data_IF_567677983010
#
_entry.id   IF_567677983010
#
_cell.length_a   1.000
_cell.length_b   1.000
_cell.length_c   1.000
_cell.angle_alpha   90.00
_cell.angle_beta   90.00
_cell.angle_gamma   90.00
#
_symmetry.space_group_name_H-M   'P 1'
#
loop_
_entity.id
_entity.type
_entity.pdbx_description
1 polymer ?
#
# COMPACT_ATOMS: atom_id res chain seq x y z
N UNK A 1 42.22 -9.49 -37.61
CA UNK A 1 42.39 -10.01 -36.08
C UNK A 1 41.12 -10.53 -36.08
N UNK A 2 40.81 -11.43 -36.03
CA UNK A 2 39.13 -12.28 -35.24
C UNK A 2 38.87 -12.12 -33.87
N UNK A 3 37.90 -11.25 -33.83
CA UNK A 3 37.92 -10.91 -31.93
C UNK A 3 37.64 -12.15 -31.97
N UNK A 4 38.14 -12.88 -30.79
CA UNK A 4 37.75 -13.52 -30.01
C UNK A 4 36.79 -13.76 -29.46
N UNK A 5 35.46 -13.85 -29.26
CA UNK A 5 34.32 -13.79 -28.14
C UNK A 5 34.91 -14.94 -27.21
N UNK A 6 35.25 -14.50 -26.50
CA UNK A 6 35.32 -15.72 -24.95
C UNK A 6 34.50 -15.70 -24.09
N UNK A 7 33.53 -16.57 -23.81
CA UNK A 7 32.31 -16.09 -23.13
C UNK A 7 32.86 -16.82 -21.49
N UNK A 8 32.52 -15.62 -20.69
CA UNK A 8 33.21 -16.34 -19.17
C UNK A 8 32.01 -16.81 -18.49
N UNK A 9 32.49 -18.26 -18.40
CA UNK A 9 31.84 -19.24 -17.37
C UNK A 9 31.54 -18.91 -16.13
N UNK A 10 32.73 -18.56 -15.52
CA UNK A 10 32.72 -17.96 -14.43
C UNK A 10 31.76 -16.68 -13.84
N UNK A 11 31.43 -16.03 -15.11
CA UNK A 11 30.31 -14.68 -14.79
C UNK A 11 29.35 -15.03 -14.97
N UNK A 12 28.42 -14.74 -13.71
CA UNK A 12 27.27 -15.24 -13.33
C UNK A 12 26.54 -14.34 -14.53
N UNK A 13 26.52 -13.82 -14.97
CA UNK A 13 25.69 -12.50 -16.04
C UNK A 13 26.34 -13.51 -17.45
N UNK A 14 27.08 -13.58 -17.52
CA UNK A 14 27.13 -14.27 -18.92
C UNK A 14 26.82 -15.78 -19.34
N UNK A 15 26.45 -16.66 -17.99
CA UNK A 15 25.97 -17.50 -17.49
C UNK A 15 24.52 -17.66 -17.90
N UNK A 16 23.65 -16.32 -16.71
CA UNK A 16 22.53 -16.27 -17.14
C UNK A 16 21.97 -15.86 -18.44
N UNK A 17 22.88 -14.82 -19.37
CA UNK A 17 22.32 -14.99 -20.46
C UNK A 17 22.48 -15.82 -21.83
N UNK A 18 23.39 -16.45 -21.78
CA UNK A 18 23.57 -17.83 -22.57
C UNK A 18 22.25 -18.83 -21.96
N UNK A 19 22.15 -18.96 -20.79
CA UNK A 19 21.01 -19.75 -20.57
C UNK A 19 19.43 -19.39 -20.52
N UNK A 20 19.43 -18.02 -20.73
CA UNK A 20 18.23 -17.32 -20.98
C UNK A 20 17.84 -17.45 -22.87
N UNK A 21 18.85 -17.31 -23.62
CA UNK A 21 19.00 -17.57 -25.01
C UNK A 21 18.65 -18.62 -25.48
N UNK A 22 19.44 -19.76 -24.62
CA UNK A 22 19.53 -21.35 -25.80
C UNK A 22 18.00 -21.60 -24.97
N UNK A 23 17.57 -21.24 -23.32
CA UNK A 23 15.93 -21.72 -23.31
C UNK A 23 14.85 -21.01 -24.16
N UNK A 24 15.01 -19.57 -24.65
CA UNK A 24 14.14 -19.19 -25.50
C UNK A 24 14.33 -19.86 -26.70
N UNK A 25 15.67 -20.24 -27.47
CA UNK A 25 16.14 -20.71 -28.69
C UNK A 25 14.72 -22.13 -29.04
N UNK A 26 15.05 -22.68 -27.22
CA UNK A 26 14.18 -24.34 -27.14
C UNK A 26 13.16 -24.12 -27.59
N UNK A 27 12.26 -22.95 -26.69
CA UNK A 27 11.09 -22.67 -26.71
C UNK A 27 10.44 -22.59 -27.87
N UNK A 28 11.33 -21.35 -28.71
CA UNK A 28 10.66 -21.20 -29.84
C UNK A 28 10.79 -22.37 -30.98
N UNK A 29 12.00 -23.41 -30.92
CA UNK A 29 12.08 -24.76 -31.66
C UNK A 29 10.76 -25.54 -31.32
N UNK A 30 10.63 -25.85 -30.20
CA UNK A 30 9.55 -26.58 -29.43
C UNK A 30 8.01 -26.00 -30.33
N UNK A 31 7.80 -24.60 -30.01
CA UNK A 31 7.10 -24.46 -30.59
C UNK A 31 6.60 -24.69 -32.26
N UNK A 32 7.49 -24.31 -32.90
CA UNK A 32 7.32 -24.75 -34.28
C UNK A 32 7.04 -26.62 -34.27
N UNK A 33 7.92 -26.91 -33.97
CA UNK A 33 7.59 -28.33 -34.03
C UNK A 33 6.01 -28.65 -33.74
N UNK A 34 5.50 -28.29 -32.46
CA UNK A 34 4.29 -28.29 -32.30
C UNK A 34 3.33 -27.88 -33.31
N UNK A 35 3.36 -26.43 -33.67
CA UNK A 35 2.64 -26.01 -35.01
C UNK A 35 2.86 -27.17 -36.37
N UNK A 36 4.07 -27.96 -36.44
CA UNK A 36 3.93 -28.85 -37.44
C UNK A 36 3.41 -29.70 -37.26
N UNK A 37 3.59 -30.65 -36.00
CA UNK A 37 2.67 -32.09 -35.24
C UNK A 37 0.95 -31.64 -35.21
N UNK A 38 0.80 -30.05 -34.79
CA UNK A 38 -0.96 -30.00 -34.80
C UNK A 38 -1.71 -30.11 -36.42
N UNK A 39 -0.84 -30.43 -37.50
CA UNK A 39 -0.89 -30.37 -39.05
C UNK A 39 -1.40 -32.04 -39.25
N UNK A 40 -0.92 -32.69 -38.16
CA UNK A 40 -1.41 -34.59 -38.38
C UNK A 40 -2.66 -34.49 -37.55
N UNK A 41 -3.50 -35.98 -37.79
CA UNK A 41 -4.76 -36.05 -37.13
C UNK A 41 -4.41 -37.43 -35.89
N UNK A 42 -3.05 -37.74 -36.33
CA UNK A 42 -2.66 -38.48 -35.14
C UNK A 42 -1.30 -38.29 -34.78
N UNK A 43 -0.33 -39.09 -33.84
CA UNK A 43 1.10 -39.00 -33.44
C UNK A 43 1.31 -40.39 -34.31
N UNK A 44 0.73 -41.42 -34.82
CA UNK A 44 0.99 -42.32 -35.54
C UNK A 44 1.28 -41.67 -37.10
N UNK A 45 0.47 -40.95 -37.63
CA UNK A 45 0.42 -40.29 -38.69
C UNK A 45 1.64 -39.04 -38.70
N UNK A 46 1.75 -38.69 -37.60
CA UNK A 46 3.02 -37.39 -37.76
C UNK A 46 4.35 -38.49 -37.58
N UNK A 47 4.07 -39.03 -36.76
CA UNK A 47 5.47 -40.38 -36.80
C UNK A 47 6.20 -40.28 -38.46
N UNK A 48 5.45 -41.13 -39.08
CA UNK A 48 5.49 -41.42 -40.33
C UNK A 48 5.60 -40.28 -41.50
N UNK A 49 6.10 -38.61 -40.67
CA UNK A 49 6.41 -37.52 -41.52
C UNK A 49 7.82 -36.73 -40.47
N UNK A 50 8.42 -36.89 -40.26
CA UNK A 50 9.62 -36.37 -39.87
C UNK A 50 9.87 -34.99 -40.06
N UNK A 51 9.99 -33.71 -39.35
CA UNK A 51 9.87 -32.59 -39.42
C UNK A 51 11.36 -32.59 -39.94
N UNK A 52 11.53 -31.78 -41.26
CA UNK A 52 12.98 -31.56 -41.49
C UNK A 52 14.17 -31.01 -40.68
N UNK A 53 13.74 -30.09 -40.13
CA UNK A 53 15.38 -29.34 -39.03
C UNK A 53 15.28 -30.81 -37.82
N UNK A 54 14.91 -31.62 -37.69
CA UNK A 54 14.71 -32.93 -36.64
C UNK A 54 15.25 -33.91 -37.33
N UNK A 55 16.22 -34.75 -36.65
CA UNK A 55 16.41 -36.52 -36.36
C UNK A 55 15.14 -37.24 -36.31
N UNK A 56 15.39 -38.33 -36.77
CA UNK A 56 13.99 -39.39 -36.32
C UNK A 56 13.74 -39.12 -34.80
N UNK A 57 15.08 -39.77 -34.37
CA UNK A 57 14.99 -40.18 -32.74
C UNK A 57 14.42 -38.97 -32.20
N UNK A 58 14.16 -37.44 -32.11
CA UNK A 58 14.04 -36.12 -32.02
C UNK A 58 13.31 -36.01 -31.87
N UNK A 59 12.70 -36.38 -32.66
CA UNK A 59 10.82 -35.74 -33.88
C UNK A 59 10.31 -37.16 -32.79
N UNK A 60 10.35 -38.49 -32.52
CA UNK A 60 10.24 -39.30 -32.04
C UNK A 60 9.73 -39.01 -30.77
N UNK A 61 10.84 -38.30 -29.67
CA UNK A 61 11.07 -37.85 -28.46
C UNK A 61 9.55 -36.75 -28.22
N UNK A 62 9.76 -36.21 -29.11
CA UNK A 62 8.96 -34.12 -29.39
C UNK A 62 7.21 -34.99 -29.46
N UNK A 63 7.26 -36.35 -30.59
CA UNK A 63 5.80 -36.71 -30.54
C UNK A 63 5.10 -37.32 -29.45
N UNK A 64 6.18 -37.75 -28.35
CA UNK A 64 5.47 -38.69 -27.37
C UNK A 64 5.53 -37.62 -26.26
N UNK A 65 6.37 -36.21 -26.34
CA UNK A 65 6.57 -35.10 -25.41
C UNK A 65 4.73 -34.68 -25.78
N UNK A 66 4.67 -34.24 -26.93
CA UNK A 66 3.02 -33.41 -27.16
C UNK A 66 1.93 -34.16 -27.22
N UNK A 67 2.28 -35.52 -26.96
CA UNK A 67 1.08 -36.39 -26.46
C UNK A 67 0.94 -36.83 -25.32
N UNK A 68 2.12 -37.07 -24.57
CA UNK A 68 1.79 -36.78 -22.80
C UNK A 68 0.93 -36.42 -22.21
N UNK A 69 0.15 -36.86 -21.19
CA UNK A 69 -0.32 -36.48 -20.39
C UNK A 69 -0.42 -35.49 -19.83
N UNK A 70 0.65 -35.38 -18.97
CA UNK A 70 1.48 -33.82 -18.75
C UNK A 70 1.22 -32.47 -19.42
N UNK A 71 1.85 -32.77 -20.82
CA UNK A 71 1.36 -31.57 -21.27
C UNK A 71 -0.18 -31.52 -22.04
N UNK A 72 -0.79 -32.41 -22.69
CA UNK A 72 -2.13 -32.61 -22.51
C UNK A 72 -2.76 -31.06 -21.36
N UNK A 73 -2.49 -31.81 -20.55
CA UNK A 73 -3.02 -31.76 -19.30
C UNK A 73 -2.94 -29.79 -18.91
N UNK A 74 -1.52 -29.68 -19.02
CA UNK A 74 -0.38 -28.61 -19.21
C UNK A 74 -1.78 -27.22 -20.22
N UNK A 75 -1.51 -27.71 -21.76
CA UNK A 75 -2.19 -26.95 -22.66
C UNK A 75 -3.53 -26.44 -22.92
N UNK A 76 -4.46 -27.75 -21.73
CA UNK A 76 -5.69 -27.54 -22.15
C UNK A 76 -6.25 -26.52 -20.57
N UNK A 77 -5.30 -26.80 -19.18
CA UNK A 77 -5.42 -25.46 -18.65
C UNK A 77 -4.73 -24.18 -19.01
N UNK A 78 -4.04 -24.11 -19.94
CA UNK A 78 -3.51 -22.58 -20.34
C UNK A 78 -4.17 -22.23 -21.34
N UNK A 79 -4.87 -23.01 -21.86
CA UNK A 79 -6.45 -22.46 -22.55
C UNK A 79 -7.53 -21.99 -22.16
N UNK A 80 -7.73 -22.54 -21.34
CA UNK A 80 -8.64 -22.05 -19.63
C UNK A 80 -8.22 -20.84 -19.01
N UNK A 81 -6.87 -21.14 -19.00
CA UNK A 81 -6.75 -19.68 -18.44
C UNK A 81 -6.80 -17.95 -19.78
N UNK A 82 -5.95 -18.35 -20.68
CA UNK A 82 -5.85 -18.01 -21.64
C UNK A 82 -7.55 -17.23 -22.35
N UNK A 83 -8.67 -18.04 -21.95
CA UNK A 83 -10.43 -17.46 -22.19
C UNK A 83 -10.58 -16.89 -20.92
N UNK A 84 -10.00 -16.51 -19.92
CA UNK A 84 -10.26 -15.90 -18.85
C UNK A 84 -9.71 -14.47 -18.93
N UNK A 85 -8.86 -14.31 -19.72
CA UNK A 85 -7.75 -13.34 -19.89
C UNK A 85 -8.92 -12.10 -20.76
N UNK A 86 -9.84 -11.01 -19.87
CA UNK A 86 -10.65 -10.47 -20.25
C UNK A 86 -10.38 -8.96 -20.92
N UNK A 87 -9.13 -8.20 -20.31
CA UNK A 87 -8.09 -7.18 -21.39
C UNK A 87 -7.10 -7.60 -21.38
N UNK A 88 -6.57 -7.09 -22.47
CA UNK A 88 -5.57 -7.09 -22.70
C UNK A 88 -4.56 -5.85 -22.16
N UNK A 89 -3.14 -5.66 -22.26
CA UNK A 89 -2.09 -4.37 -21.84
C UNK A 89 -1.44 -4.27 -22.78
N UNK A 90 -1.38 -2.98 -22.75
CA UNK A 90 -0.64 -2.53 -23.67
C UNK A 90 0.82 -2.58 -23.78
N UNK A 91 1.34 -2.30 -22.23
CA UNK A 91 3.25 -2.74 -21.96
C UNK A 91 4.24 -3.36 -22.43
N UNK A 92 3.69 -3.94 -23.34
CA UNK A 92 4.60 -4.86 -24.48
C UNK A 92 5.45 -5.76 -23.27
N UNK A 93 6.61 -5.58 -23.91
CA UNK A 93 7.92 -6.78 -23.41
C UNK A 93 8.07 -5.50 -21.63
N UNK A 94 7.63 -4.59 -21.38
CA UNK A 94 8.08 -4.22 -20.45
C UNK A 94 6.87 -4.79 -18.98
N UNK A 95 7.65 -4.85 -17.84
CA UNK A 95 6.82 -5.65 -16.82
C UNK A 95 6.43 -3.92 -16.23
N UNK A 96 4.96 -4.41 -15.31
CA UNK A 96 4.47 -3.09 -14.81
C UNK A 96 5.48 -2.76 -13.63
N UNK A 97 6.01 -3.09 -12.85
CA UNK A 97 6.95 -2.66 -12.12
C UNK A 97 8.29 -1.77 -12.74
N UNK A 98 8.78 -1.99 -13.76
CA UNK A 98 9.34 -1.28 -14.70
C UNK A 98 8.81 -0.12 -15.00
N UNK A 99 7.26 -0.11 -15.60
CA UNK A 99 6.86 0.60 -15.66
C UNK A 99 6.61 1.75 -14.58
N UNK A 100 5.94 1.41 -13.59
CA UNK A 100 5.99 2.05 -12.21
C UNK A 100 7.17 2.72 -11.95
N UNK A 101 8.54 2.26 -12.15
CA UNK A 101 9.72 2.50 -11.69
C UNK A 101 9.83 3.65 -12.69
N UNK A 102 9.85 3.49 -14.17
CA UNK A 102 10.02 4.85 -15.02
C UNK A 102 9.63 6.13 -14.75
N UNK A 103 8.08 5.43 -14.01
CA UNK A 103 7.07 7.10 -13.78
C UNK A 103 7.22 7.53 -12.41
N UNK A 104 7.68 6.62 -11.48
CA UNK A 104 8.53 7.60 -10.30
C UNK A 104 9.37 8.68 -10.78
N UNK A 105 10.38 8.38 -11.66
CA UNK A 105 10.91 9.25 -11.99
C UNK A 105 11.02 10.92 -12.54
N UNK A 106 9.81 10.52 -13.07
CA UNK A 106 8.87 11.69 -13.92
C UNK A 106 8.29 12.77 -13.18
N UNK A 107 7.21 11.93 -12.60
CA UNK A 107 6.16 12.68 -11.43
C UNK A 107 6.45 12.16 -9.84
N UNK A 108 6.03 12.83 -8.76
CA UNK A 108 6.15 12.47 -7.37
C UNK A 108 6.26 11.58 -6.70
N UNK A 109 6.70 10.99 -5.82
CA UNK A 109 7.26 9.74 -5.42
C UNK A 109 6.41 8.71 -5.17
N UNK A 110 5.11 9.05 -5.12
CA UNK A 110 4.25 8.05 -4.88
C UNK A 110 2.88 7.76 -5.77
N UNK A 111 3.25 7.16 -6.93
CA UNK A 111 2.61 6.90 -8.15
C UNK A 111 0.91 6.46 -7.40
N UNK A 112 -0.14 7.14 -7.99
CA UNK A 112 -1.43 6.36 -8.23
C UNK A 112 -1.85 5.42 -8.54
N UNK A 113 -2.44 3.97 -8.64
CA UNK A 113 -2.72 3.24 -8.74
C UNK A 113 -3.28 3.01 -10.48
N UNK A 114 -4.53 4.04 -10.48
CA UNK A 114 -5.42 3.70 -11.57
C UNK A 114 -4.51 4.79 -12.23
N UNK A 115 -3.70 5.67 -12.32
CA UNK A 115 -2.88 5.96 -13.26
C UNK A 115 -1.65 4.77 -13.93
N UNK A 116 -0.62 4.61 -12.75
CA UNK A 116 -0.30 3.46 -13.58
C UNK A 116 -1.48 1.90 -14.93
N UNK A 117 -2.47 2.06 -13.58
CA UNK A 117 -3.44 0.81 -14.72
C UNK A 117 -3.60 1.99 -15.90
N UNK A 118 -3.78 2.81 -15.92
CA UNK A 118 -4.03 3.91 -17.57
C UNK A 118 -3.19 4.09 -18.54
N UNK A 119 -1.74 3.75 -17.94
CA UNK A 119 -0.36 3.67 -18.57
C UNK A 119 -0.17 2.39 -19.15
N UNK A 120 -0.58 1.29 -18.28
CA UNK A 120 -0.02 -0.09 -19.07
C UNK A 120 -0.66 -0.50 -19.54
N UNK A 121 -2.60 -0.01 -20.02
CA UNK A 121 -3.85 -0.46 -20.56
C UNK A 121 -3.83 0.78 -21.82
N UNK A 122 -3.41 1.95 -22.09
CA UNK A 122 -3.24 2.44 -23.51
C UNK A 122 -1.88 2.28 -24.06
N UNK A 123 -2.57 2.58 -25.46
CA UNK A 123 -0.82 2.66 -26.24
C UNK A 123 -0.04 4.11 -26.08
N UNK A 124 1.04 4.39 -26.89
CA UNK A 124 1.44 6.03 -27.19
C UNK A 124 0.19 7.04 -27.13
N UNK A 125 -0.64 7.01 -28.10
CA UNK A 125 -1.97 8.10 -28.74
C UNK A 125 -2.52 8.07 -27.21
N UNK A 126 -2.27 7.08 -26.53
CA UNK A 126 -3.57 7.50 -25.20
C UNK A 126 -4.80 6.36 -25.46
N UNK A 127 -5.48 5.97 -26.35
CA UNK A 127 -6.01 5.11 -27.03
C UNK A 127 -6.03 3.54 -25.79
N UNK A 128 -6.85 3.68 -25.71
CA UNK A 128 -7.47 2.23 -24.46
C UNK A 128 -7.50 1.22 -25.61
N UNK A 129 -6.81 0.04 -25.06
CA UNK A 129 -6.98 -1.60 -25.30
C UNK A 129 -8.08 -2.16 -25.85
N UNK A 130 -8.90 -1.91 -24.83
CA UNK A 130 -10.21 -2.14 -24.84
C UNK A 130 -11.30 -1.50 -24.29
N UNK A 131 -12.89 -1.45 -24.67
CA UNK A 131 -13.52 -0.82 -23.61
C UNK A 131 -13.53 -1.26 -22.46
N UNK A 132 -13.29 -2.26 -22.12
CA UNK A 132 -13.64 -3.07 -21.00
C UNK A 132 -12.31 -2.63 -19.92
N UNK A 133 -11.42 -2.64 -20.70
CA UNK A 133 -9.83 -1.90 -20.10
C UNK A 133 -10.03 -0.09 -19.43
N UNK A 134 -10.97 0.37 -20.39
CA UNK A 134 -11.50 1.87 -19.43
C UNK A 134 -12.51 1.71 -18.65
N UNK A 135 -13.55 1.27 -18.41
CA UNK A 135 -14.66 0.76 -17.61
C UNK A 135 -14.37 0.68 -16.09
N UNK A 136 -13.13 -0.34 -16.35
CA UNK A 136 -12.21 -0.67 -15.25
C UNK A 136 -11.10 0.46 -14.63
N UNK A 137 -11.17 1.31 -15.50
CA UNK A 137 -10.39 2.48 -15.22
C UNK A 137 -11.18 3.56 -14.82
N UNK A 138 -12.40 3.75 -15.14
CA UNK A 138 -13.54 4.66 -15.02
C UNK A 138 -14.06 4.10 -13.50
N UNK A 139 -14.31 3.09 -12.93
CA UNK A 139 -14.79 2.24 -12.00
C UNK A 139 -14.25 2.24 -10.84
N UNK A 140 -12.19 2.17 -10.81
CA UNK A 140 -11.45 2.67 -10.35
C UNK A 140 -11.23 4.21 -9.53
N UNK A 141 -11.54 4.90 -10.69
CA UNK A 141 -11.39 6.77 -10.41
C UNK A 141 -12.80 6.62 -9.51
N UNK A 142 -13.79 6.30 -9.48
CA UNK A 142 -15.29 6.52 -8.63
C UNK A 142 -14.89 5.80 -7.46
N UNK A 143 -14.37 4.46 -7.48
CA UNK A 143 -14.10 3.96 -6.19
C UNK A 143 -12.95 4.86 -5.60
N UNK A 144 -12.33 5.47 -5.61
CA UNK A 144 -11.34 6.81 -5.03
C UNK A 144 -11.96 7.46 -3.98
N UNK A 145 -12.85 8.52 -5.27
CA UNK A 145 -13.52 9.67 -4.86
C UNK A 145 -14.31 9.22 -3.57
N UNK A 146 -15.21 8.24 -3.40
CA UNK A 146 -15.97 7.44 -3.27
C UNK A 146 -15.07 6.89 -1.28
N UNK A 147 -14.27 6.55 -1.70
CA UNK A 147 -13.02 6.31 -0.51
C UNK A 147 -12.85 7.56 0.26
N UNK A 148 -12.37 8.31 -0.47
CA UNK A 148 -11.61 10.36 0.44
C UNK A 148 -13.47 10.63 0.69
N UNK A 149 -14.60 10.61 0.41
CA UNK A 149 -15.41 11.15 0.43
C UNK A 149 -15.82 10.41 2.24
N UNK A 150 -15.59 8.69 1.97
CA UNK A 150 -15.97 7.96 3.08
C UNK A 150 -15.24 8.61 4.31
N UNK A 151 -13.77 9.04 4.15
CA UNK A 151 -13.11 9.14 4.88
C UNK A 151 -13.18 10.63 5.55
N UNK A 152 -13.99 11.27 4.90
CA UNK A 152 -14.05 12.93 5.26
C UNK A 152 -15.39 12.59 6.12
N UNK A 153 -16.30 12.12 5.56
CA UNK A 153 -17.45 11.69 6.81
C UNK A 153 -16.73 10.94 8.21
N UNK A 154 -15.60 10.06 7.85
CA UNK A 154 -15.23 9.47 8.98
C UNK A 154 -14.47 10.82 9.94
N UNK A 155 -14.13 11.37 9.34
CA UNK A 155 -13.16 12.47 9.97
C UNK A 155 -14.07 13.38 10.64
N UNK A 156 -14.96 14.03 10.25
CA UNK A 156 -16.16 15.12 10.72
C UNK A 156 -16.49 14.09 11.53
N UNK A 157 -17.51 13.03 11.65
CA UNK A 157 -17.91 12.53 12.88
C UNK A 157 -17.09 12.23 14.04
N UNK A 158 -15.34 12.28 13.58
CA UNK A 158 -14.65 12.31 14.91
C UNK A 158 -14.72 13.68 15.64
N UNK A 159 -14.53 14.92 14.59
CA UNK A 159 -14.57 15.76 15.26
C UNK A 159 -15.61 16.31 15.92
N UNK A 160 -17.16 15.64 15.50
CA UNK A 160 -18.11 16.09 16.44
C UNK A 160 -18.29 15.75 17.69
N UNK A 161 -17.59 14.37 17.64
CA UNK A 161 -18.06 13.30 19.12
C UNK A 161 -16.85 14.36 20.03
N UNK A 162 -15.38 14.33 19.15
CA UNK A 162 -14.55 15.17 20.39
C UNK A 162 -14.77 16.35 20.32
N UNK A 163 -15.75 17.51 19.96
CA UNK A 163 -16.28 18.65 20.63
C UNK A 163 -17.27 18.59 21.09
N UNK A 164 -18.39 17.67 21.53
CA UNK A 164 -19.07 16.73 22.43
C UNK A 164 -18.67 16.52 23.31
N UNK A 165 -17.58 15.81 23.44
CA UNK A 165 -16.61 15.20 24.53
C UNK A 165 -16.30 16.53 25.15
N UNK A 166 -15.62 17.15 24.40
CA UNK A 166 -15.35 18.39 25.05
C UNK A 166 -15.86 19.61 26.20
N UNK A 167 -17.86 20.17 24.88
CA UNK A 167 -18.49 20.61 25.59
C UNK A 167 -18.71 19.94 26.65
N UNK A 168 -18.89 18.55 27.10
CA UNK A 168 -19.11 17.64 28.18
C UNK A 168 -18.23 18.05 29.68
N UNK A 169 -17.15 17.77 29.22
CA UNK A 169 -15.88 18.51 29.78
C UNK A 169 -16.08 19.99 30.93
N UNK A 170 -16.00 20.99 29.68
CA UNK A 170 -16.24 22.10 30.73
C UNK A 170 -17.71 22.35 31.03
N UNK A 171 -18.93 21.53 30.60
CA UNK A 171 -19.74 21.59 31.29
C UNK A 171 -19.58 20.75 33.10
N UNK A 172 -18.82 19.63 33.06
CA UNK A 172 -18.44 18.99 34.51
C UNK A 172 -17.65 19.74 35.40
N UNK A 173 -16.75 20.87 34.67
CA UNK A 173 -15.64 21.65 35.43
C UNK A 173 -16.53 22.80 35.91
N UNK A 174 -17.25 23.39 35.31
CA UNK A 174 -18.23 24.71 35.34
C UNK A 174 -19.27 24.11 36.81
N UNK A 175 -19.30 22.90 36.72
CA UNK A 175 -20.78 22.58 37.88
C UNK A 175 -19.49 22.27 39.21
N UNK A 176 -18.71 21.50 38.86
CA UNK A 176 -16.90 21.37 39.69
C UNK A 176 -16.85 22.89 40.72
N UNK A 177 -16.80 23.65 39.74
CA UNK A 177 -16.26 25.09 39.99
C UNK A 177 -17.34 25.57 40.88
N UNK A 178 -18.70 25.44 40.57
CA UNK A 178 -19.85 26.12 41.12
C UNK A 178 -20.24 25.91 42.41
N UNK A 179 -20.06 24.44 42.61
CA UNK A 179 -19.84 23.70 43.83
C UNK A 179 -18.76 23.93 44.98
N UNK A 180 -17.58 24.21 44.64
CA UNK A 180 -16.91 24.46 45.20
C UNK A 180 -16.99 26.23 45.64
N UNK A 181 -17.16 26.61 44.89
CA UNK A 181 -17.33 27.78 45.30
C UNK A 181 -18.72 28.51 46.47
N UNK A 182 -19.44 27.67 46.27
CA UNK A 182 -20.92 27.23 47.23
C UNK A 182 -20.40 26.29 48.47
N UNK A 183 -19.34 25.52 48.52
CA UNK A 183 -18.84 24.86 49.99
C UNK A 183 -17.46 26.20 50.22
N UNK A 184 -17.15 26.91 49.72
CA UNK A 184 -16.41 28.27 49.97
C UNK A 184 -16.87 28.86 50.68
N UNK A 185 -18.38 29.02 50.19
CA UNK A 185 -19.23 30.17 50.96
C UNK A 185 -19.40 30.17 52.33
N UNK A 186 -20.17 28.54 51.96
CA UNK A 186 -20.62 27.99 53.13
C UNK A 186 -20.16 27.63 54.43
N UNK A 187 -18.76 27.34 54.48
CA UNK A 187 -17.16 27.03 55.45
C UNK A 187 -17.15 28.48 55.88
N UNK A 188 -17.18 29.75 54.98
CA UNK A 188 -16.87 31.02 55.25
C UNK A 188 -18.24 31.72 56.50
N UNK A 189 -19.51 31.31 55.95
CA UNK A 189 -20.33 31.50 56.69
C UNK A 189 -20.67 30.49 58.01
N UNK A 190 -20.29 29.37 57.87
CA UNK A 190 -20.24 28.94 59.57
C UNK A 190 -19.21 29.37 60.45
N UNK A 191 -17.91 29.53 59.26
CA UNK A 191 -17.10 30.55 60.01
C UNK A 191 -17.27 31.51 60.81
N UNK A 192 -17.99 32.85 60.23
CA UNK A 192 -18.68 34.01 60.88
C UNK A 192 -19.75 33.65 61.64
N UNK A 193 -20.48 32.53 62.00
CA UNK A 193 -20.96 32.17 62.86
C UNK A 193 -20.48 31.96 64.28
N UNK A 194 -19.72 30.47 63.92
CA UNK A 194 -18.36 30.13 65.31
C UNK A 194 -18.02 31.48 65.32
N UNK A 195 -17.35 32.16 65.29
CA UNK A 195 -16.98 33.57 65.71
C UNK A 195 -18.40 34.35 66.44
N UNK A 196 -19.28 34.33 66.24
CA UNK A 196 -20.41 34.75 66.97
C UNK A 196 -20.93 34.44 67.88
N UNK A 197 -20.98 33.05 67.58
CA UNK A 197 -21.13 32.31 68.89
C UNK A 197 -19.94 31.81 69.92
N UNK A 198 -19.17 32.02 69.54
CA UNK A 198 -17.47 31.75 71.06
C UNK A 198 -17.45 33.54 71.31
N UNK A 199 -17.90 34.32 71.60
CA UNK A 199 -18.38 35.43 72.46
C UNK A 199 -17.06 35.60 73.26
N UNK A 200 -16.27 35.80 73.08
CA UNK A 200 -14.78 36.55 73.80
C UNK A 200 -14.53 37.76 73.58
N UNK A 201 -14.84 38.87 73.78
CA UNK A 201 -14.12 40.15 73.82
C UNK A 201 -12.70 39.61 74.38
N UNK A 202 -11.96 39.75 73.48
CA UNK A 202 -10.30 40.33 73.83
C UNK A 202 -9.82 41.18 72.95
N UNK A 203 -10.11 42.19 73.95
CA UNK A 203 -9.32 43.19 73.56
C UNK A 203 -7.63 43.15 73.93
N UNK A 204 -7.08 42.76 73.14
CA UNK A 204 -5.47 42.57 73.19
C UNK A 204 -4.76 42.30 71.99
N UNK A 205 -4.37 43.41 71.49
CA UNK A 205 -3.29 43.44 70.80
C UNK A 205 -2.27 42.22 70.25
N UNK A 206 -1.89 42.03 68.93
CA UNK A 206 -1.17 41.44 68.29
C UNK A 206 -1.52 40.31 67.55
N UNK A 207 -0.63 41.10 66.06
CA UNK A 207 -1.08 40.77 64.58
C UNK A 207 -0.56 39.28 64.63
N UNK A 208 -1.20 38.88 63.75
CA UNK A 208 -1.76 37.80 62.62
C UNK A 208 -2.10 37.85 61.33
N UNK A 209 -1.70 37.88 60.23
CA UNK A 209 -2.11 38.42 58.86
C UNK A 209 -1.79 36.60 58.38
N UNK A 210 -3.13 35.96 58.78
CA UNK A 210 -3.35 34.85 57.96
C UNK A 210 -3.53 35.24 56.31
N UNK A 211 -2.99 35.34 55.37
CA UNK A 211 -2.58 35.29 54.13
C UNK A 211 -3.40 33.73 54.30
N UNK A 212 -4.66 33.98 53.28
CA UNK A 212 -5.11 32.65 52.61
C UNK A 212 -4.13 32.40 51.38
N UNK A 213 -3.09 31.67 51.22
CA UNK A 213 -2.22 31.05 50.42
C UNK A 213 -3.40 30.22 49.04
N UNK A 214 -3.11 31.68 48.47
CA UNK A 214 -4.15 31.57 47.01
C UNK A 214 -3.01 32.07 45.88
N UNK A 215 -1.69 31.17 46.27
CA UNK A 215 -0.85 31.26 44.61
C UNK A 215 0.37 30.39 45.39
N UNK A 216 -0.14 29.04 44.98
CA UNK A 216 1.14 27.88 44.65
C UNK A 216 0.33 27.04 44.12
N UNK A 217 0.72 26.87 42.70
CA UNK A 217 0.88 25.78 41.22
C UNK A 217 0.45 26.05 40.51
N UNK A 218 0.91 26.75 39.16
CA UNK A 218 1.70 26.44 37.88
C UNK A 218 2.40 27.51 37.53
N UNK A 219 3.57 27.91 38.16
CA UNK A 219 4.74 28.67 37.66
C UNK A 219 5.57 27.68 37.77
N UNK A 220 5.38 26.33 37.11
CA UNK A 220 6.48 25.41 36.69
C UNK A 220 5.56 23.97 35.85
N UNK A 221 5.19 24.95 34.40
CA UNK A 221 5.90 24.31 33.02
C UNK A 221 5.86 25.55 32.07
N UNK A 222 7.16 26.40 32.46
CA UNK A 222 6.91 27.18 30.96
C UNK A 222 8.73 27.15 31.33
N UNK A 223 9.52 26.58 30.85
CA UNK A 223 10.59 26.20 30.61
C UNK A 223 10.60 24.28 30.11
N UNK A 224 11.00 24.36 28.79
CA UNK A 224 11.60 22.46 28.03
C UNK A 224 10.12 22.51 27.02
N UNK A 225 9.77 23.00 26.12
CA UNK A 225 9.53 22.52 24.69
C UNK A 225 10.55 23.52 23.78
N UNK A 226 11.92 22.02 23.81
CA UNK A 226 12.38 22.31 22.78
C UNK A 226 12.18 21.74 21.66
N UNK A 227 11.87 22.60 20.30
CA UNK A 227 11.67 21.69 18.98
C UNK A 227 12.28 20.61 19.02
N UNK A 228 12.15 19.24 19.37
CA UNK A 228 12.46 17.97 18.54
C UNK A 228 12.30 17.68 17.86
N UNK A 229 13.32 18.28 16.41
CA UNK A 229 12.63 17.61 15.11
C UNK A 229 13.28 16.06 15.30
N UNK A 230 12.69 15.00 15.26
CA UNK A 230 13.01 13.71 15.25
C UNK A 230 12.16 12.96 14.76
N UNK A 231 11.24 13.24 13.66
CA UNK A 231 10.78 12.14 12.75
C UNK A 231 11.98 11.29 12.05
N UNK A 232 12.86 10.28 12.80
CA UNK A 232 13.46 9.43 11.98
C UNK A 232 13.13 8.97 10.41
N UNK A 233 13.86 9.66 9.56
CA UNK A 233 14.39 8.49 8.02
C UNK A 233 14.09 6.99 8.63
N UNK A 234 13.19 6.44 8.52
CA UNK A 234 13.21 4.93 8.32
C UNK A 234 14.03 4.77 6.75
N UNK A 235 15.75 5.20 6.97
CA UNK A 235 16.43 3.85 5.58
C UNK A 235 15.43 2.41 5.66
N UNK A 236 15.73 2.36 4.31
CA UNK A 236 15.85 0.88 4.17
C UNK A 236 16.60 -0.31 4.89
N UNK A 237 15.89 -1.35 4.88
CA UNK A 237 17.02 -2.62 5.53
C UNK A 237 16.72 -3.45 4.09
N UNK A 238 16.94 -3.84 2.96
CA UNK A 238 17.26 -5.37 2.30
C UNK A 238 17.28 -6.28 3.63
N UNK A 239 16.72 -7.42 3.39
CA UNK A 239 17.00 -8.62 3.37
C UNK A 239 15.87 -9.04 2.40
#
# INVERSE_FOLDING_TARGET
MQDHFDLDYTRHEDVRTVVETMMTARRTHRNRMHAYFKKFPSKEAALLKPHPDTTEEQWKELCDLFTSEAFMKRSEQNKKNRSKLTVNHAAGSRSFQRTRACMKNQESGNINPAELYKKNYTNKDGIWTSEGAREIYKQAEMEATLRDHREEQRVEQERIRLEQEERMKREQERMRVEHEERNCKGTRAHAKGARALTGRNIEGTGEENVLCNGEENERHVKATIQPVWGFKKVDACIL
#
